data_IF_159048904078
#
_entry.id   IF_159048904078
#
_cell.length_a   1.000
_cell.length_b   1.000
_cell.length_c   1.000
_cell.angle_alpha   90.00
_cell.angle_beta   90.00
_cell.angle_gamma   90.00
#
_symmetry.space_group_name_H-M   'P 1'
#
loop_
_entity.id
_entity.type
_entity.pdbx_description
1 polymer ?
#
# COMPACT_ATOMS: atom_id res chain seq x y z
N UNK A 1 10.02 55.24 -33.70
CA UNK A 1 10.44 54.28 -33.56
C UNK A 1 10.32 53.94 -31.95
N UNK A 2 9.35 53.67 -31.32
CA UNK A 2 9.35 52.96 -30.13
C UNK A 2 8.61 52.00 -29.70
N UNK A 3 8.76 50.79 -29.37
CA UNK A 3 8.07 49.64 -28.96
C UNK A 3 7.16 49.87 -27.74
N UNK A 4 5.75 49.52 -28.03
CA UNK A 4 5.01 49.09 -27.04
C UNK A 4 5.01 47.73 -26.63
N UNK A 5 5.38 47.97 -25.31
CA UNK A 5 5.93 45.86 -25.01
C UNK A 5 4.58 45.56 -24.53
N UNK A 6 3.64 44.49 -25.37
CA UNK A 6 2.81 43.86 -24.73
C UNK A 6 3.21 42.74 -23.78
N UNK A 7 3.44 42.61 -22.55
CA UNK A 7 3.61 41.89 -21.61
C UNK A 7 2.37 41.23 -21.13
N UNK A 8 1.89 40.41 -21.55
CA UNK A 8 0.50 39.63 -20.64
C UNK A 8 0.84 38.61 -19.85
N UNK A 9 1.11 39.34 -18.66
CA UNK A 9 0.90 38.13 -17.48
C UNK A 9 -0.17 37.50 -17.25
N UNK A 10 0.23 36.38 -18.02
CA UNK A 10 -0.95 35.23 -17.40
C UNK A 10 -0.50 34.76 -16.07
N UNK A 11 -1.31 35.67 -15.23
CA UNK A 11 -1.77 34.98 -13.60
C UNK A 11 -2.53 33.59 -13.43
N UNK A 12 -1.48 32.52 -14.03
CA UNK A 12 -2.48 31.10 -13.70
C UNK A 12 -2.98 31.00 -11.88
N UNK A 13 -4.24 31.04 -12.17
CA UNK A 13 -5.03 30.68 -10.86
C UNK A 13 -4.63 29.73 -10.33
N UNK A 14 -4.05 29.23 -9.56
CA UNK A 14 -3.45 28.16 -9.04
C UNK A 14 -4.77 27.33 -8.04
N UNK A 15 -5.69 26.84 -8.72
CA UNK A 15 -6.60 25.92 -8.30
C UNK A 15 -6.51 24.99 -6.96
N UNK A 16 -7.03 25.06 -6.15
CA UNK A 16 -7.16 23.99 -5.14
C UNK A 16 -6.94 23.27 -5.46
N UNK A 17 -6.01 22.24 -5.53
CA UNK A 17 -5.20 21.08 -5.76
C UNK A 17 -6.34 20.05 -5.02
N UNK A 18 -7.13 19.70 -5.18
CA UNK A 18 -8.17 18.30 -4.49
C UNK A 18 -7.40 17.32 -3.91
N UNK A 19 -7.54 16.47 -2.21
CA UNK A 19 -6.43 15.52 -2.21
C UNK A 19 -6.80 14.49 -3.54
N UNK A 20 -5.63 13.99 -3.47
CA UNK A 20 -5.03 13.18 -4.40
C UNK A 20 -6.13 11.60 -4.51
N UNK A 21 -6.93 11.58 -5.46
CA UNK A 21 -8.13 10.33 -5.22
C UNK A 21 -6.97 8.98 -5.90
N UNK A 22 -7.12 7.91 -4.98
CA UNK A 22 -6.59 7.12 -4.96
C UNK A 22 -5.21 6.43 -3.98
N UNK A 23 -4.98 5.43 -4.09
CA UNK A 23 -4.50 4.74 -3.50
C UNK A 23 -2.98 5.08 -3.49
N UNK A 24 -1.93 5.06 -2.54
CA UNK A 24 -0.55 5.69 -2.89
C UNK A 24 0.21 4.29 -3.32
N UNK A 25 0.90 4.13 -4.59
CA UNK A 25 1.79 2.78 -5.24
C UNK A 25 2.64 2.45 -4.14
N UNK A 26 3.29 3.67 -3.72
CA UNK A 26 5.08 3.69 -3.39
C UNK A 26 4.57 3.02 -1.79
N UNK A 27 3.46 3.34 -1.03
CA UNK A 27 3.48 2.96 0.13
C UNK A 27 2.88 1.34 -0.11
N UNK A 28 2.10 1.04 -1.11
CA UNK A 28 1.81 -0.73 -0.70
C UNK A 28 2.86 -1.32 -1.45
N UNK A 29 3.79 -0.72 -2.17
CA UNK A 29 5.19 -1.79 -3.00
C UNK A 29 6.08 -1.77 -1.78
N UNK A 30 6.26 -0.48 -0.59
CA UNK A 30 6.99 -0.64 0.38
C UNK A 30 6.69 -1.44 1.86
N UNK A 31 4.95 -1.55 2.24
CA UNK A 31 4.66 -2.59 2.99
C UNK A 31 5.05 -3.73 2.51
N UNK A 32 4.39 -4.26 0.89
CA UNK A 32 4.65 -5.43 0.33
C UNK A 32 6.09 -6.04 0.53
N UNK A 33 7.17 -4.66 -0.03
CA UNK A 33 8.84 -5.18 0.22
C UNK A 33 9.38 -5.89 1.61
N UNK A 34 8.45 -4.72 2.55
CA UNK A 34 8.86 -5.71 4.15
C UNK A 34 8.69 -7.00 4.12
N UNK A 35 6.91 -7.17 3.67
CA UNK A 35 6.62 -8.62 4.12
C UNK A 35 7.24 -9.87 3.13
N UNK A 36 7.82 -9.57 1.39
CA UNK A 36 8.80 -10.72 1.40
C UNK A 36 9.71 -10.65 1.65
N UNK A 37 10.87 -9.57 2.51
CA UNK A 37 11.46 -9.67 3.03
C UNK A 37 11.87 -10.70 4.71
N UNK A 38 10.16 -10.88 4.93
CA UNK A 38 10.15 -11.26 6.00
C UNK A 38 8.85 -12.32 6.01
N UNK A 39 9.41 -13.42 5.25
CA UNK A 39 8.22 -14.56 5.33
C UNK A 39 7.63 -15.23 6.43
N UNK A 40 8.28 -15.41 7.57
CA UNK A 40 7.54 -15.77 8.89
C UNK A 40 6.92 -14.62 9.45
N UNK A 41 6.94 -13.42 9.09
CA UNK A 41 5.59 -12.60 8.98
C UNK A 41 6.41 -11.23 10.61
N UNK A 42 5.48 -10.08 10.30
CA UNK A 42 5.59 -9.43 11.54
C UNK A 42 5.00 -8.98 12.08
N UNK A 43 5.27 -8.19 13.48
CA UNK A 43 4.01 -7.03 14.05
C UNK A 43 3.76 -5.77 13.22
N UNK A 44 2.37 -5.34 12.68
CA UNK A 44 2.28 -4.23 12.45
C UNK A 44 2.88 -3.04 13.01
N UNK A 45 3.70 -2.89 14.17
CA UNK A 45 4.22 -1.55 14.38
C UNK A 45 5.48 -1.83 13.67
N UNK A 46 6.50 -3.52 13.77
CA UNK A 46 7.13 -3.39 12.88
C UNK A 46 7.64 -2.96 11.51
N UNK A 47 6.55 -4.08 10.56
CA UNK A 47 6.07 -3.60 9.64
C UNK A 47 6.29 -2.25 9.37
N UNK A 48 5.45 -1.33 10.52
CA UNK A 48 5.58 0.42 10.04
C UNK A 48 6.68 1.32 10.17
N UNK A 49 7.71 0.51 10.68
CA UNK A 49 8.92 0.67 11.44
C UNK A 49 9.60 0.96 9.63
N UNK A 50 9.84 -0.57 9.46
CA UNK A 50 10.69 -0.70 8.09
C UNK A 50 9.84 0.01 6.89
N UNK A 51 8.62 0.20 6.84
CA UNK A 51 8.44 0.66 5.80
C UNK A 51 8.55 2.03 5.79
N UNK A 52 8.41 2.74 7.01
CA UNK A 52 8.33 4.24 7.09
C UNK A 52 7.52 5.05 6.81
N UNK A 53 6.72 4.12 7.41
CA UNK A 53 4.84 4.80 7.58
C UNK A 53 4.85 5.08 8.63
N UNK A 54 3.62 5.42 9.13
CA UNK A 54 2.53 5.64 10.25
C UNK A 54 2.02 3.67 10.52
N UNK A 55 1.61 3.74 11.61
CA UNK A 55 1.31 2.20 11.37
C UNK A 55 -0.57 2.44 11.28
N UNK A 56 -1.32 3.65 11.37
CA UNK A 56 -2.33 3.72 10.93
C UNK A 56 -2.86 2.97 8.67
N UNK A 57 -1.50 4.30 8.63
CA UNK A 57 -1.48 3.52 7.10
C UNK A 57 -1.08 2.44 6.80
N UNK A 58 -0.36 1.73 7.33
CA UNK A 58 -0.18 0.40 7.31
C UNK A 58 -1.42 -0.54 7.29
N UNK A 59 -2.39 -0.32 8.56
CA UNK A 59 -2.92 -1.43 8.74
C UNK A 59 -4.22 -0.81 7.86
N UNK A 60 -4.56 0.23 7.49
CA UNK A 60 -5.51 0.76 5.86
C UNK A 60 -4.90 0.09 4.85
N UNK A 61 -3.67 -0.14 4.48
CA UNK A 61 -3.35 -0.68 3.22
C UNK A 61 -3.41 -2.52 3.41
N UNK A 62 -3.43 -3.01 4.91
CA UNK A 62 -3.68 -4.08 4.66
C UNK A 62 -4.96 -4.58 4.82
N UNK A 63 -5.83 -4.11 5.78
CA UNK A 63 -6.92 -4.48 5.68
C UNK A 63 -7.91 -4.00 4.16
N UNK A 64 -7.58 -3.23 3.71
CA UNK A 64 -8.41 -2.93 2.23
C UNK A 64 -7.64 -3.19 0.68
N UNK A 65 -6.31 -2.88 0.46
CA UNK A 65 -5.60 -3.11 -0.75
C UNK A 65 -4.83 -4.77 -0.71
N UNK A 66 -4.31 -4.54 0.60
CA UNK A 66 -3.31 -5.83 0.63
C UNK A 66 -3.93 -7.17 1.03
N UNK A 67 -5.05 -6.73 1.75
CA UNK A 67 -6.33 -7.57 1.96
C UNK A 67 -6.03 -9.68 1.53
N UNK A 68 -6.31 -9.66 0.60
CA UNK A 68 -6.32 -10.37 -0.17
C UNK A 68 -5.80 -11.63 -0.66
N UNK A 69 -3.91 -10.68 -0.13
CA UNK A 69 -2.42 -11.47 -0.48
C UNK A 69 -2.11 -11.60 0.79
N UNK A 70 -2.24 -11.01 2.28
CA UNK A 70 -2.02 -11.75 2.97
C UNK A 70 -2.46 -11.90 4.10
N UNK A 71 -2.23 -12.63 5.36
CA UNK A 71 -2.72 -13.22 6.29
C UNK A 71 -2.20 -12.86 7.82
N UNK A 72 -3.52 -12.20 8.87
CA UNK A 72 -3.60 -12.13 9.79
C UNK A 72 -3.69 -13.06 10.85
N UNK A 73 -2.33 -13.50 11.40
CA UNK A 73 -2.28 -14.57 12.22
C UNK A 73 -2.13 -14.28 13.84
N UNK A 74 -3.39 -13.95 14.76
CA UNK A 74 -3.89 -14.10 15.74
C UNK A 74 -3.08 -14.67 16.71
N UNK A 75 -2.75 -15.02 17.69
CA UNK A 75 -2.64 -15.91 18.68
C UNK A 75 -2.96 -15.36 19.97
N UNK A 76 -4.01 -16.12 20.30
CA UNK A 76 -4.80 -15.35 21.57
C UNK A 76 -5.98 -15.89 21.53
N UNK A 77 -7.25 -15.48 22.89
CA UNK A 77 -8.45 -15.38 22.87
C UNK A 77 -9.00 -14.54 21.66
N UNK A 78 -10.06 -14.53 21.05
CA UNK A 78 -10.97 -13.74 19.80
C UNK A 78 -10.86 -12.26 20.59
N UNK A 79 -10.85 -12.10 22.10
CA UNK A 79 -11.46 -10.99 22.54
C UNK A 79 -9.89 -10.02 23.00
N UNK A 80 -8.62 -10.78 22.62
CA UNK A 80 -7.31 -10.11 22.84
C UNK A 80 -6.56 -11.01 22.52
N UNK A 81 -6.14 -11.19 21.31
CA UNK A 81 -5.36 -11.31 20.69
C UNK A 81 -3.73 -11.29 21.41
N UNK A 82 -2.88 -11.62 21.78
CA UNK A 82 -1.82 -11.86 22.68
C UNK A 82 -0.67 -11.38 21.50
N UNK A 83 -0.65 -11.97 20.86
CA UNK A 83 0.06 -11.72 19.54
C UNK A 83 -0.39 -11.62 17.93
N UNK A 84 -0.44 -10.65 17.38
CA UNK A 84 -0.67 -10.33 16.12
C UNK A 84 0.30 -10.18 14.94
N UNK A 85 0.85 -11.08 13.97
CA UNK A 85 1.30 -11.35 13.02
C UNK A 85 1.34 -11.32 11.99
N UNK A 86 1.69 -10.58 10.86
CA UNK A 86 1.24 -10.55 9.51
C UNK A 86 1.81 -10.40 8.49
N UNK A 87 1.66 -11.82 7.64
CA UNK A 87 2.75 -12.39 6.51
C UNK A 87 2.06 -12.20 5.20
N UNK A 88 2.68 -12.81 3.98
CA UNK A 88 1.92 -12.81 2.73
C UNK A 88 1.35 -14.08 2.81
N UNK A 89 0.02 -14.10 2.47
CA UNK A 89 -0.24 -15.52 2.53
C UNK A 89 0.87 -16.90 1.58
N UNK A 90 1.38 -17.80 1.77
CA UNK A 90 2.22 -18.90 1.26
C UNK A 90 2.29 -19.22 -0.27
N UNK A 91 1.00 -18.83 -1.16
CA UNK A 91 1.11 -19.48 -2.43
C UNK A 91 1.30 -18.12 -3.32
N UNK A 92 0.96 -16.74 -1.98
CA UNK A 92 1.39 -15.30 -3.12
C UNK A 92 3.09 -15.18 -3.14
N UNK A 93 3.35 -15.28 -1.61
CA UNK A 93 5.52 -15.12 -1.39
C UNK A 93 5.57 -16.30 -2.77
N UNK A 94 5.40 -17.64 -2.66
CA UNK A 94 5.72 -18.66 -4.29
C UNK A 94 5.82 -17.61 -4.97
N UNK A 95 4.45 -17.12 -6.00
CA UNK A 95 4.29 -16.47 -6.90
C UNK A 95 5.68 -15.47 -6.88
N UNK A 96 5.55 -14.80 -6.26
CA UNK A 96 6.47 -13.56 -6.23
C UNK A 96 8.11 -14.00 -6.22
N UNK A 97 8.29 -15.31 -5.75
CA UNK A 97 9.54 -15.93 -5.72
C UNK A 97 9.96 -16.22 -7.22
N UNK A 98 8.54 -17.44 -8.10
CA UNK A 98 8.82 -17.46 -9.36
C UNK A 98 8.89 -16.04 -10.53
N UNK A 99 9.01 -14.84 -9.73
CA UNK A 99 8.88 -13.73 -10.38
C UNK A 99 7.64 -13.11 -11.06
N UNK A 100 6.18 -13.26 -10.79
CA UNK A 100 5.84 -12.38 -10.89
C UNK A 100 5.26 -10.98 -10.57
N UNK A 101 4.70 -10.42 -11.07
CA UNK A 101 4.92 -8.88 -11.03
C UNK A 101 4.34 -8.55 -9.86
N UNK A 102 4.34 -7.94 -8.62
CA UNK A 102 3.42 -7.90 -7.68
C UNK A 102 2.15 -6.25 -8.05
N UNK A 103 2.47 -5.92 -9.21
CA UNK A 103 0.78 -5.45 -9.50
C UNK A 103 0.23 -6.18 -10.72
N UNK A 104 0.79 -7.59 -10.63
CA UNK A 104 -0.53 -8.31 -11.59
C UNK A 104 -1.01 -8.89 -10.37
N UNK A 105 -0.40 -9.43 -9.61
CA UNK A 105 -1.25 -9.87 -8.17
C UNK A 105 -2.00 -9.07 -7.84
N UNK A 106 -1.82 -7.89 -7.54
CA UNK A 106 -3.08 -6.61 -6.67
C UNK A 106 -3.82 -6.58 -8.43
N UNK A 107 -3.68 -6.30 -9.56
CA UNK A 107 -4.99 -6.57 -10.20
C UNK A 107 -5.88 -7.47 -10.05
N UNK A 108 -5.02 -8.67 -10.12
CA UNK A 108 -6.30 -10.10 -9.77
C UNK A 108 -6.79 -9.91 -8.38
N UNK A 109 -6.09 -9.37 -7.25
CA UNK A 109 -6.79 -9.41 -5.99
C UNK A 109 -8.16 -8.31 -6.62
N UNK A 110 -7.89 -7.42 -6.96
CA UNK A 110 -9.30 -6.06 -7.08
C UNK A 110 -9.81 -6.87 -7.99
N UNK A 111 -9.56 -7.54 -9.06
CA UNK A 111 -10.21 -8.53 -9.70
C UNK A 111 -11.65 -9.31 -8.42
N UNK A 112 -11.01 -10.41 -8.09
CA UNK A 112 -11.59 -11.28 -7.15
C UNK A 112 -12.67 -10.40 -6.00
N UNK A 113 -11.93 -9.35 -5.43
CA UNK A 113 -12.91 -8.41 -4.65
C UNK A 113 -13.75 -7.74 -5.21
N UNK A 114 -14.17 -8.04 -6.63
CA UNK A 114 -15.44 -6.90 -7.36
C UNK A 114 -16.25 -8.71 -7.50
N UNK A 115 -16.28 -9.67 -7.32
CA UNK A 115 -17.01 -10.90 -7.42
C UNK A 115 -17.32 -11.10 -6.39
N UNK A 116 -16.85 -10.99 -5.05
CA UNK A 116 -17.65 -11.83 -3.54
C UNK A 116 -18.31 -10.05 -3.30
#
# INVERSE_FOLDING_TARGET
MEMILNSTDKVKKKGKKGRPSGYNIQNILAITKVLIENPEGLWLRKIAKKANLHPNTVSNYLNTVLSPLVEDISLGDDEKPIIRVIRLKPSIYKKIQEGTNINELLKFSQIIKNIE
#
